data_IF_967747359541
#
_entry.id   IF_967747359541
#
_cell.length_a   1.000
_cell.length_b   1.000
_cell.length_c   1.000
_cell.angle_alpha   90.00
_cell.angle_beta   90.00
_cell.angle_gamma   90.00
#
_symmetry.space_group_name_H-M   'P 1'
#
loop_
_entity.id
_entity.type
_entity.pdbx_description
1 polymer ?
#
# COMPACT_ATOMS: atom_id res chain seq x y z
N UNK A 1 31.63 -10.55 16.72
CA UNK A 1 30.85 -10.90 15.59
C UNK A 1 30.20 -10.33 15.54
N UNK A 2 29.84 -9.55 14.21
CA UNK A 2 28.56 -8.46 14.58
C UNK A 2 27.72 -9.83 13.55
N UNK A 3 26.81 -10.20 14.63
CA UNK A 3 25.45 -11.31 13.87
C UNK A 3 25.35 -10.80 12.47
N UNK A 4 24.87 -11.62 11.38
CA UNK A 4 24.50 -12.19 10.13
C UNK A 4 23.28 -11.58 10.39
N UNK A 5 22.98 -10.40 9.51
CA UNK A 5 22.03 -9.61 9.43
C UNK A 5 20.93 -10.97 8.52
N UNK A 6 19.76 -11.32 8.93
CA UNK A 6 19.27 -12.01 7.56
C UNK A 6 18.26 -11.21 6.82
N UNK A 7 18.88 -11.21 5.67
CA UNK A 7 18.40 -10.34 4.24
C UNK A 7 18.07 -9.10 4.55
N UNK A 8 19.36 -8.52 5.02
CA UNK A 8 19.47 -7.23 4.84
C UNK A 8 19.13 -6.19 3.94
N UNK A 9 18.79 -6.79 2.68
CA UNK A 9 17.98 -6.08 1.31
C UNK A 9 16.73 -5.90 1.64
N UNK A 10 15.78 -6.60 2.37
CA UNK A 10 14.54 -6.91 2.97
C UNK A 10 14.19 -6.25 3.94
N UNK A 11 15.21 -6.15 4.93
CA UNK A 11 15.40 -5.11 5.85
C UNK A 11 15.29 -3.76 5.58
N UNK A 12 16.60 -3.25 4.78
CA UNK A 12 16.87 -2.34 4.29
C UNK A 12 15.68 -1.21 2.95
N UNK A 13 14.83 -2.16 2.64
CA UNK A 13 13.92 -1.56 1.46
C UNK A 13 12.48 -1.39 2.66
N UNK A 14 12.31 -2.33 3.33
CA UNK A 14 11.04 -1.94 4.24
C UNK A 14 11.17 -0.73 5.18
N UNK A 15 12.49 -0.90 5.68
CA UNK A 15 12.98 0.32 6.62
C UNK A 15 12.55 1.80 5.62
N UNK A 16 13.32 2.08 4.68
CA UNK A 16 13.26 3.11 3.42
C UNK A 16 11.03 3.49 3.32
N UNK A 17 10.86 2.39 3.30
CA UNK A 17 9.47 2.28 3.01
C UNK A 17 9.17 3.23 4.10
N UNK A 18 9.10 2.74 5.20
CA UNK A 18 8.21 3.14 6.37
C UNK A 18 8.83 4.52 6.51
N UNK A 19 9.91 4.94 6.35
CA UNK A 19 10.43 6.56 6.42
C UNK A 19 9.69 7.45 5.63
N UNK A 20 9.63 6.72 4.43
CA UNK A 20 8.67 7.89 3.67
C UNK A 20 7.37 7.65 3.82
N UNK A 21 6.93 6.73 4.86
CA UNK A 21 5.72 7.04 4.98
C UNK A 21 5.34 7.54 6.20
N UNK A 22 6.37 7.68 7.55
CA UNK A 22 6.42 8.51 8.51
C UNK A 22 6.40 9.87 8.01
N UNK A 23 7.36 10.48 6.77
CA UNK A 23 7.73 11.79 6.23
C UNK A 23 6.27 12.08 6.26
N UNK A 24 5.39 11.28 5.27
CA UNK A 24 4.62 11.66 4.86
C UNK A 24 2.96 12.18 5.86
N UNK A 25 3.15 10.91 7.00
CA UNK A 25 1.97 11.01 7.82
C UNK A 25 2.37 12.76 8.61
N UNK A 26 4.19 12.88 8.82
CA UNK A 26 4.12 14.36 10.23
C UNK A 26 4.20 15.37 8.91
N UNK A 27 4.38 15.20 7.80
CA UNK A 27 4.47 16.55 6.77
C UNK A 27 3.53 16.70 6.11
N UNK A 28 2.37 16.12 5.90
CA UNK A 28 0.71 16.09 5.03
C UNK A 28 0.36 15.80 5.94
N UNK A 29 -0.58 16.82 6.61
CA UNK A 29 -1.76 16.46 7.83
C UNK A 29 -3.14 15.75 6.63
N UNK A 30 -3.15 16.24 5.26
CA UNK A 30 -4.44 15.86 4.44
C UNK A 30 -3.89 14.41 3.94
N UNK A 31 -2.64 14.10 4.49
CA UNK A 31 -2.66 12.38 4.24
C UNK A 31 -2.66 11.74 5.62
N UNK A 32 -3.48 10.71 5.63
CA UNK A 32 -3.66 9.64 6.66
C UNK A 32 -3.39 8.77 6.44
N UNK A 33 -2.53 7.92 7.04
CA UNK A 33 -2.60 6.09 6.54
C UNK A 33 -3.36 6.15 7.82
N UNK A 34 -4.66 5.33 7.26
CA UNK A 34 -5.80 4.67 7.65
C UNK A 34 -5.73 3.10 7.49
N UNK A 35 -6.13 2.17 8.10
CA UNK A 35 -6.21 0.43 8.13
C UNK A 35 -4.43 0.30 8.24
N UNK A 36 -4.61 -1.26 8.53
CA UNK A 36 -3.10 -2.15 8.52
C UNK A 36 -2.66 -1.70 7.37
N UNK A 37 -1.48 -1.32 7.15
CA UNK A 37 -0.63 -1.75 6.28
C UNK A 37 0.53 -2.86 6.28
N UNK A 38 0.24 -4.42 5.53
CA UNK A 38 0.86 -4.86 5.74
C UNK A 38 2.22 -5.41 4.61
N UNK A 39 3.16 -5.03 4.75
CA UNK A 39 4.32 -4.44 4.25
C UNK A 39 5.09 -6.21 3.67
N UNK A 40 4.68 -6.77 4.57
CA UNK A 40 5.62 -8.57 4.27
C UNK A 40 4.36 -8.66 2.67
N UNK A 41 2.65 -8.48 2.66
CA UNK A 41 1.74 -8.68 1.56
C UNK A 41 2.35 -7.85 0.39
N UNK A 42 2.91 -6.69 0.64
CA UNK A 42 3.27 -5.43 -0.73
C UNK A 42 4.37 -5.90 -1.16
N UNK A 43 5.56 -7.00 -0.30
CA UNK A 43 6.41 -7.39 -0.48
C UNK A 43 6.08 -8.56 -1.68
N UNK A 44 5.26 -9.19 -1.22
CA UNK A 44 4.91 -10.38 -1.81
C UNK A 44 4.24 -10.24 -3.42
N UNK A 45 3.61 -9.02 -3.21
CA UNK A 45 2.87 -8.63 -4.28
C UNK A 45 3.59 -8.40 -5.58
N UNK A 46 4.46 -7.49 -4.84
CA UNK A 46 5.54 -7.04 -5.82
C UNK A 46 6.43 -7.86 -6.35
N UNK A 47 6.88 -8.77 -5.63
CA UNK A 47 7.47 -9.95 -5.92
C UNK A 47 6.51 -10.85 -7.24
N UNK A 48 5.49 -10.87 -6.77
CA UNK A 48 4.09 -11.61 -8.08
C UNK A 48 4.37 -10.37 -9.14
N UNK A 49 4.10 -9.37 -9.45
CA UNK A 49 4.00 -8.72 -10.30
C UNK A 49 5.54 -8.78 -11.17
N UNK A 50 7.17 -8.87 -10.24
CA UNK A 50 8.18 -9.50 -10.88
C UNK A 50 8.02 -10.43 -11.92
N UNK A 51 7.78 -11.79 -11.26
CA UNK A 51 7.68 -12.94 -11.64
C UNK A 51 6.55 -13.10 -12.95
N UNK A 52 5.61 -12.24 -12.77
CA UNK A 52 4.54 -11.96 -14.31
C UNK A 52 5.41 -11.77 -14.92
N UNK A 53 6.06 -10.56 -14.83
CA UNK A 53 6.93 -9.37 -16.33
C UNK A 53 7.80 -10.21 -16.87
N UNK A 54 8.68 -11.66 -15.68
CA UNK A 54 9.73 -12.09 -16.52
C UNK A 54 8.90 -13.83 -16.56
N UNK A 55 8.41 -13.87 -16.54
CA UNK A 55 6.90 -15.42 -17.07
C UNK A 55 7.91 -16.33 -15.99
N UNK A 56 8.27 -15.89 -14.82
CA UNK A 56 8.80 -16.92 -14.17
C UNK A 56 7.80 -17.32 -12.91
N UNK A 57 7.53 -18.88 -13.14
CA UNK A 57 6.91 -19.71 -12.02
C UNK A 57 7.60 -20.14 -10.88
N UNK A 58 6.91 -19.41 -9.93
CA UNK A 58 7.90 -19.26 -8.74
C UNK A 58 7.11 -20.13 -7.65
N UNK A 59 7.08 -21.11 -7.01
CA UNK A 59 6.31 -21.47 -5.50
C UNK A 59 7.13 -22.64 -5.23
N UNK A 60 7.53 -22.18 -3.82
CA UNK A 60 7.03 -21.33 -2.84
C UNK A 60 7.78 -19.76 -3.06
N UNK A 61 7.68 -18.56 -2.62
CA UNK A 61 7.50 -17.46 -3.08
C UNK A 61 9.47 -17.64 -2.43
N UNK A 62 10.02 -16.82 -2.88
CA UNK A 62 11.70 -16.84 -2.92
C UNK A 62 12.08 -15.20 -3.02
N UNK A 63 11.72 -14.28 -1.84
CA UNK A 63 12.42 -12.80 -2.15
C UNK A 63 14.06 -12.98 -2.34
N UNK A 64 14.70 -13.89 -2.22
CA UNK A 64 16.34 -13.53 -1.98
C UNK A 64 16.30 -13.19 -3.80
N UNK A 65 15.92 -14.11 -4.64
CA UNK A 65 15.91 -13.73 -6.27
C UNK A 65 15.14 -12.09 -6.38
N UNK A 66 14.59 -11.59 -5.74
CA UNK A 66 13.97 -10.43 -6.15
C UNK A 66 15.25 -9.62 -5.83
N UNK A 67 15.80 -9.62 -4.92
CA UNK A 67 16.74 -8.60 -4.86
C UNK A 67 17.98 -9.11 -5.19
N UNK A 68 18.38 -10.10 -5.54
CA UNK A 68 19.48 -10.52 -7.03
C UNK A 68 19.50 -9.93 -8.00
N UNK A 69 18.55 -10.19 -8.49
CA UNK A 69 17.82 -9.37 -9.74
C UNK A 69 17.72 -8.19 -10.20
N UNK A 70 17.95 -7.47 -9.12
CA UNK A 70 18.38 -5.43 -9.10
C UNK A 70 19.42 -5.42 -10.33
N UNK A 71 20.71 -6.44 -10.42
CA UNK A 71 21.54 -5.41 -11.09
C UNK A 71 21.57 -5.83 -12.47
N UNK A 72 20.32 -6.18 -13.55
CA UNK A 72 20.73 -6.40 -14.78
C UNK A 72 19.80 -5.33 -15.75
N UNK A 73 18.97 -4.40 -14.97
CA UNK A 73 18.46 -3.22 -15.92
C UNK A 73 17.73 -2.98 -15.11
N UNK A 74 17.50 -1.11 -15.39
CA UNK A 74 17.06 -0.27 -14.54
C UNK A 74 15.56 0.11 -14.52
N UNK A 75 14.96 -1.23 -15.43
CA UNK A 75 13.28 -1.54 -15.23
C UNK A 75 13.14 -2.60 -14.60
N UNK A 76 14.24 -3.62 -14.09
CA UNK A 76 13.84 -4.49 -12.84
C UNK A 76 13.78 -4.45 -11.93
N UNK A 77 14.40 -3.11 -11.04
CA UNK A 77 14.57 -2.83 -9.76
C UNK A 77 13.39 -3.44 -9.02
N UNK A 78 14.22 -3.48 -7.99
CA UNK A 78 12.84 -4.16 -6.56
C UNK A 78 12.28 -2.92 -6.53
N UNK A 79 12.70 -1.60 -6.70
CA UNK A 79 11.68 -0.60 -5.77
C UNK A 79 10.57 0.27 -7.05
N UNK A 80 11.07 -0.60 -8.22
CA UNK A 80 9.70 -0.50 -9.24
C UNK A 80 8.25 -1.22 -8.88
N UNK A 81 8.69 -2.05 -8.61
CA UNK A 81 7.81 -3.58 -8.52
C UNK A 81 6.90 -3.18 -6.80
N UNK A 82 7.79 -2.63 -5.97
CA UNK A 82 7.24 -2.08 -4.70
C UNK A 82 6.14 -1.02 -4.73
N UNK A 83 6.48 -0.14 -5.47
CA UNK A 83 5.84 1.23 -6.31
C UNK A 83 4.73 0.14 -7.21
N UNK A 84 4.57 -0.26 -7.99
CA UNK A 84 3.54 -0.85 -8.48
C UNK A 84 2.68 -1.66 -7.76
N UNK A 85 3.18 -2.23 -6.35
CA UNK A 85 2.51 -2.87 -5.52
C UNK A 85 1.54 -2.04 -4.89
N UNK A 86 2.81 -0.86 -4.10
CA UNK A 86 1.79 0.33 -3.37
C UNK A 86 0.70 0.94 -4.35
N UNK A 87 1.04 1.77 -5.70
CA UNK A 87 0.34 2.09 -6.49
C UNK A 87 -1.13 0.73 -6.25
N UNK A 88 -1.11 -0.37 -6.69
CA UNK A 88 -2.66 -1.17 -7.00
C UNK A 88 -2.74 -1.27 -5.73
N UNK A 89 -2.44 -1.23 -4.54
CA UNK A 89 -3.18 -1.13 -3.07
C UNK A 89 -4.03 -0.06 -2.49
N UNK A 90 -2.81 1.22 -3.12
CA UNK A 90 -3.78 2.59 -3.13
C UNK A 90 -5.52 3.14 -4.17
N UNK A 91 -5.28 2.11 -5.29
CA UNK A 91 -6.13 1.82 -6.12
C UNK A 91 -7.24 1.28 -5.67
N UNK A 92 -7.06 0.44 -4.92
CA UNK A 92 -8.38 -0.02 -4.29
C UNK A 92 -9.31 0.60 -2.95
N UNK A 93 -10.85 0.12 -3.18
CA UNK A 93 -11.50 0.78 -2.11
C UNK A 93 -11.07 0.35 -0.89
N UNK A 94 -11.17 1.31 -0.34
CA UNK A 94 -10.68 0.88 1.23
C UNK A 94 -9.08 1.37 1.51
N UNK A 95 -8.35 1.91 0.67
CA UNK A 95 -7.06 1.95 0.67
C UNK A 95 -6.29 2.17 1.81
N UNK A 96 -5.12 1.50 2.00
CA UNK A 96 -4.30 2.33 3.63
C UNK A 96 -4.36 3.80 3.42
N UNK A 97 -4.59 4.66 2.97
CA UNK A 97 -4.34 6.74 2.77
C UNK A 97 -5.50 6.42 2.27
N UNK A 98 -6.07 7.67 3.38
CA UNK A 98 -7.17 8.48 3.20
C UNK A 98 -7.00 9.79 3.08
N UNK A 99 -7.30 10.39 1.87
CA UNK A 99 -7.38 11.62 1.85
C UNK A 99 -8.80 12.78 2.25
N UNK A 100 -8.12 13.67 3.14
CA UNK A 100 -9.42 14.54 4.22
C UNK A 100 -10.51 15.55 3.21
N UNK A 101 -10.33 15.91 2.07
CA UNK A 101 -10.79 16.37 1.52
C UNK A 101 -12.35 15.70 0.24
N UNK A 102 -11.92 14.38 0.39
CA UNK A 102 -12.75 13.18 -0.42
C UNK A 102 -13.20 11.76 0.51
N UNK A 103 -13.85 12.65 1.47
CA UNK A 103 -14.66 11.31 2.20
C UNK A 103 -15.98 11.51 1.52
N UNK A 104 -15.70 10.65 0.45
CA UNK A 104 -17.09 10.15 -0.08
C UNK A 104 -18.11 9.68 1.12
N UNK A 105 -19.17 9.83 1.33
CA UNK A 105 -19.58 9.49 2.20
C UNK A 105 -20.26 8.38 2.23
N UNK A 106 -19.82 7.05 2.83
CA UNK A 106 -19.92 5.77 3.16
C UNK A 106 -21.99 5.65 3.23
N UNK A 107 -22.35 5.15 2.01
CA UNK A 107 -23.79 5.36 1.69
C UNK A 107 -24.04 4.47 2.96
N UNK A 108 -24.12 5.00 4.27
CA UNK A 108 -25.19 4.72 5.93
C UNK A 108 -26.41 3.39 4.66
N UNK A 109 -26.07 2.49 4.80
CA UNK A 109 -27.05 1.22 4.61
C UNK A 109 -28.35 1.22 5.66
N UNK A 110 -28.64 2.51 5.74
CA UNK A 110 -30.16 2.36 6.60
C UNK A 110 -31.42 1.22 6.16
N UNK A 111 -30.94 0.66 7.42
CA UNK A 111 -31.83 -0.87 7.13
C UNK A 111 -33.23 0.29 6.93
N UNK A 112 -34.10 -0.08 6.37
CA UNK A 112 -35.37 0.70 6.22
C UNK A 112 -36.05 0.03 7.03
N UNK A 113 -36.86 1.24 8.37
CA UNK A 113 -37.92 1.36 8.85
C UNK A 113 -38.09 2.30 9.78
N UNK A 114 -39.59 2.94 9.25
CA UNK A 114 -40.68 3.85 9.79
C UNK A 114 -40.40 5.59 9.81
N UNK A 115 -40.76 6.33 8.76
CA UNK A 115 -42.48 7.35 8.38
C UNK A 115 -41.77 8.46 9.64
N UNK A 116 -42.05 9.63 9.01
CA UNK A 116 -42.20 10.92 9.54
C UNK A 116 -42.06 11.74 10.28
N UNK A 117 -41.50 13.00 9.61
CA UNK A 117 -42.17 14.14 9.26
C UNK A 117 -41.35 15.52 9.15
N UNK A 118 -42.16 16.23 8.25
CA UNK A 118 -41.59 17.50 7.83
C UNK A 118 -40.98 18.59 8.52
N UNK A 119 -39.80 19.34 8.37
CA UNK A 119 -39.64 20.65 8.41
C UNK A 119 -38.35 21.18 7.60
N UNK A 120 -38.99 21.94 6.29
CA UNK A 120 -37.77 22.90 5.89
C UNK A 120 -37.25 24.28 6.31
N UNK A 121 -35.97 23.88 6.15
CA UNK A 121 -35.51 25.42 6.67
C UNK A 121 -34.70 26.64 5.61
N UNK A 122 -35.36 27.26 5.07
CA UNK A 122 -34.55 28.08 4.18
C UNK A 122 -33.12 29.26 4.89
N UNK A 123 -32.45 29.05 4.18
CA UNK A 123 -31.21 30.04 3.96
C UNK A 123 -31.97 31.28 3.87
N UNK A 124 -31.57 32.45 4.99
CA UNK A 124 -31.03 33.60 4.63
C UNK A 124 -30.27 34.36 4.24
#
# INVERSE_FOLDING_TARGET
MLGVIKQPEHRQLLIELLEVLGYLSEHHPEVRITNILDCDELLNDAYRLFCKDFNIHETPINLARFYEYENEKIDNRCDVYLMKSIMKRLLRPNSFISNHRYAIPEEVQENSKDKKHTSMCHIS
#
